data_IF_234799613198
#
_entry.id   IF_234799613198
#
_cell.length_a   1.000
_cell.length_b   1.000
_cell.length_c   1.000
_cell.angle_alpha   90.00
_cell.angle_beta   90.00
_cell.angle_gamma   90.00
#
_symmetry.space_group_name_H-M   'P 1'
#
loop_
_entity.id
_entity.type
_entity.pdbx_description
1 polymer ?
#
# COMPACT_ATOMS: atom_id res chain seq x y z
N UNK A 1 32.82 -55.19 17.06
CA UNK A 1 33.27 -53.59 17.48
C UNK A 1 32.35 -52.55 16.81
N UNK A 2 31.13 -52.57 17.08
CA UNK A 2 29.95 -51.25 16.42
C UNK A 2 29.91 -50.22 16.98
N UNK A 3 30.43 -49.27 15.68
CA UNK A 3 30.64 -47.75 16.00
C UNK A 3 29.00 -47.50 15.73
N UNK A 4 28.49 -46.31 16.57
CA UNK A 4 27.85 -46.25 16.16
C UNK A 4 27.49 -44.60 15.33
N UNK A 5 27.01 -44.61 14.57
CA UNK A 5 26.45 -43.41 13.05
C UNK A 5 26.12 -42.22 13.63
N UNK A 6 27.16 -41.60 13.71
CA UNK A 6 26.87 -40.20 14.17
C UNK A 6 25.54 -39.43 13.20
N UNK A 7 24.81 -39.15 13.85
CA UNK A 7 23.54 -38.92 13.47
C UNK A 7 23.51 -37.03 13.33
N UNK A 8 24.19 -36.51 12.31
CA UNK A 8 24.38 -35.09 11.25
C UNK A 8 23.19 -34.88 11.59
N UNK A 9 22.90 -34.15 12.82
CA UNK A 9 22.00 -32.98 12.81
C UNK A 9 21.93 -32.30 12.16
N UNK A 10 20.68 -32.14 11.03
CA UNK A 10 19.92 -31.26 9.92
C UNK A 10 20.08 -29.93 10.83
N UNK A 11 20.75 -29.26 10.77
CA UNK A 11 20.61 -27.57 10.88
C UNK A 11 20.10 -27.34 10.34
N UNK A 12 18.37 -26.80 10.74
CA UNK A 12 17.63 -25.78 9.99
C UNK A 12 18.27 -24.86 9.93
N UNK A 13 18.45 -24.56 8.35
CA UNK A 13 18.98 -23.27 7.40
C UNK A 13 17.65 -22.60 7.99
N UNK A 14 17.97 -21.66 8.77
CA UNK A 14 17.00 -20.85 8.78
C UNK A 14 16.97 -19.81 7.73
N UNK A 15 15.67 -19.84 6.90
CA UNK A 15 15.25 -19.26 5.79
C UNK A 15 15.18 -17.23 6.13
N UNK A 16 16.35 -17.00 5.48
CA UNK A 16 16.87 -15.52 6.07
C UNK A 16 15.18 -14.32 4.97
N UNK A 17 14.72 -13.49 5.89
CA UNK A 17 13.73 -13.36 5.10
C UNK A 17 14.00 -12.14 4.29
N UNK A 18 13.50 -11.68 3.84
CA UNK A 18 13.88 -11.36 2.11
C UNK A 18 12.55 -10.06 2.03
N UNK A 19 12.77 -9.25 0.87
CA UNK A 19 11.28 -8.35 0.12
C UNK A 19 11.51 -8.41 -0.88
N UNK A 20 10.47 -8.53 -1.34
CA UNK A 20 10.39 -9.20 -3.27
C UNK A 20 9.27 -7.78 -3.56
N UNK A 21 10.04 -6.69 -4.39
CA UNK A 21 9.53 -5.57 -5.21
C UNK A 21 8.74 -5.92 -6.61
N UNK A 22 7.90 -5.55 -6.75
CA UNK A 22 7.08 -5.65 -7.98
C UNK A 22 6.48 -4.88 -8.03
N UNK A 23 5.41 -4.48 -9.98
CA UNK A 23 5.03 -3.86 -9.77
C UNK A 23 4.00 -4.29 -11.38
N UNK A 24 3.18 -4.55 -11.89
CA UNK A 24 2.35 -4.76 -12.88
C UNK A 24 2.20 -3.53 -14.01
N UNK A 25 2.32 -3.57 -15.18
CA UNK A 25 1.53 -3.14 -16.27
C UNK A 25 -0.02 -3.36 -16.51
N UNK A 26 -0.97 -2.94 -16.94
CA UNK A 26 -2.50 -3.51 -17.51
C UNK A 26 -2.78 -2.87 -18.44
N UNK A 27 -3.46 -3.61 -19.39
CA UNK A 27 -4.66 -3.50 -20.60
C UNK A 27 -5.55 -2.29 -19.92
N UNK A 28 -5.71 -2.02 -18.65
CA UNK A 28 -6.52 -0.90 -18.04
C UNK A 28 -6.46 -0.81 -16.84
N UNK A 29 -7.40 0.08 -15.62
CA UNK A 29 -7.15 0.81 -14.54
C UNK A 29 -7.95 -0.26 -13.27
N UNK A 30 -8.97 -0.70 -14.02
CA UNK A 30 -9.78 -1.83 -12.81
C UNK A 30 -9.31 -3.11 -12.98
N UNK A 31 -8.66 -3.64 -11.62
CA UNK A 31 -8.22 -4.85 -11.48
C UNK A 31 -8.83 -5.99 -11.28
N UNK A 32 -10.35 -5.90 -10.92
CA UNK A 32 -11.18 -6.70 -10.80
C UNK A 32 -11.72 -7.11 -12.57
N UNK A 33 -11.47 -6.59 -13.30
CA UNK A 33 -12.02 -6.62 -14.66
C UNK A 33 -10.73 -6.92 -15.43
N UNK A 34 -9.96 -6.10 -15.43
CA UNK A 34 -8.88 -6.58 -16.38
C UNK A 34 -7.97 -7.19 -16.04
N UNK A 35 -7.02 -7.24 -17.14
CA UNK A 35 -6.25 -7.93 -17.18
C UNK A 35 -4.47 -7.61 -17.18
N UNK A 36 -3.17 -8.42 -16.49
CA UNK A 36 -2.23 -8.32 -16.72
C UNK A 36 -1.73 -7.79 -18.29
N UNK A 37 -0.46 -7.17 -18.53
CA UNK A 37 0.02 -7.24 -20.24
C UNK A 37 1.57 -7.50 -19.21
N UNK A 38 2.36 -6.89 -18.17
CA UNK A 38 3.60 -7.08 -17.97
C UNK A 38 3.59 -7.40 -16.41
N UNK A 39 4.78 -7.91 -16.42
CA UNK A 39 4.80 -8.22 -14.46
C UNK A 39 6.51 -7.92 -14.68
N UNK A 40 7.11 -6.96 -13.26
CA UNK A 40 8.46 -7.05 -13.41
C UNK A 40 8.78 -6.84 -11.77
N UNK A 41 9.72 -7.69 -11.28
CA UNK A 41 10.10 -7.78 -9.54
C UNK A 41 11.64 -7.86 -9.85
N UNK A 42 12.27 -7.78 -8.33
CA UNK A 42 13.44 -8.20 -7.72
C UNK A 42 13.11 -8.41 -6.47
N UNK A 43 14.14 -9.27 -6.19
CA UNK A 43 14.71 -8.93 -4.73
C UNK A 43 15.44 -8.47 -4.18
N UNK A 44 15.19 -8.17 -2.99
CA UNK A 44 16.33 -7.74 -1.76
C UNK A 44 16.29 -8.46 -0.81
N UNK A 45 17.41 -8.31 0.06
CA UNK A 45 17.53 -8.52 1.53
C UNK A 45 17.16 -7.27 2.31
N UNK A 46 16.72 -7.32 4.01
CA UNK A 46 16.15 -6.44 4.62
C UNK A 46 17.40 -5.58 4.44
N UNK A 47 18.10 -5.39 3.75
CA UNK A 47 19.10 -4.16 3.93
C UNK A 47 19.05 -3.49 2.41
N UNK A 48 17.71 -3.69 1.79
CA UNK A 48 17.34 -3.40 0.18
C UNK A 48 18.79 -3.34 -0.84
N UNK A 49 19.77 -4.36 -0.64
CA UNK A 49 20.40 -5.23 -1.26
C UNK A 49 19.85 -6.14 -2.55
N UNK A 50 20.00 -5.87 -3.40
CA UNK A 50 19.51 -6.99 -4.48
C UNK A 50 20.14 -8.63 -4.36
N UNK A 51 19.59 -9.58 -4.10
CA UNK A 51 20.10 -10.50 -4.65
C UNK A 51 19.00 -11.52 -5.38
N UNK A 52 19.37 -12.06 -6.15
CA UNK A 52 18.82 -12.88 -7.42
C UNK A 52 18.69 -12.19 -8.76
N UNK A 53 18.56 -12.57 -9.68
CA UNK A 53 18.43 -12.08 -10.98
C UNK A 53 17.11 -11.12 -11.09
N UNK A 54 16.61 -10.14 -12.07
CA UNK A 54 15.24 -9.36 -12.14
C UNK A 54 14.08 -10.09 -13.06
N UNK A 55 13.54 -10.21 -12.90
CA UNK A 55 11.68 -10.95 -13.01
C UNK A 55 10.92 -9.98 -13.97
N UNK A 56 11.26 -10.78 -15.59
CA UNK A 56 10.25 -9.55 -16.07
C UNK A 56 9.58 -10.73 -17.26
N UNK A 57 8.37 -10.60 -17.21
CA UNK A 57 7.72 -11.15 -18.48
C UNK A 57 6.21 -10.50 -18.65
N UNK A 58 6.07 -11.11 -19.66
CA UNK A 58 4.85 -10.63 -20.40
C UNK A 58 3.35 -11.53 -20.14
N UNK A 59 2.35 -10.71 -20.40
CA UNK A 59 1.13 -11.83 -20.49
C UNK A 59 0.32 -11.85 -21.56
N UNK A 60 -0.20 -12.75 -22.27
CA UNK A 60 -0.83 -13.45 -23.47
C UNK A 60 -1.77 -11.97 -23.15
N UNK A 61 -2.59 -11.38 -24.21
CA UNK A 61 -4.17 -10.88 -24.08
C UNK A 61 -4.81 -11.80 -24.22
N UNK A 62 -6.07 -12.12 -23.58
CA UNK A 62 -6.94 -12.82 -23.86
C UNK A 62 -7.74 -12.67 -24.62
N UNK A 63 -8.19 -13.32 -25.49
CA UNK A 63 -8.92 -13.19 -26.37
C UNK A 63 -10.86 -13.13 -26.53
N UNK A 64 -11.07 -12.98 -25.12
CA UNK A 64 -12.64 -12.63 -24.40
C UNK A 64 -12.40 -11.07 -24.14
N UNK A 65 -11.45 -10.05 -23.97
CA UNK A 65 -11.29 -8.97 -23.79
C UNK A 65 -10.61 -8.07 -24.46
N UNK A 66 -10.67 -6.82 -24.32
CA UNK A 66 -10.42 -5.62 -25.34
C UNK A 66 -9.74 -4.80 -24.51
N UNK A 67 -8.80 -4.72 -24.49
CA UNK A 67 -7.61 -3.52 -23.98
C UNK A 67 -8.50 -1.87 -24.47
N UNK A 68 -7.99 -1.60 -23.03
CA UNK A 68 -7.82 0.47 -23.72
C UNK A 68 -7.16 0.62 -24.20
N UNK A 69 -7.11 1.96 -25.31
CA UNK A 69 -6.20 2.45 -26.06
C UNK A 69 -5.45 3.63 -25.32
N UNK A 70 -6.36 4.03 -23.82
CA UNK A 70 -5.88 5.03 -23.03
C UNK A 70 -4.18 3.76 -22.55
N UNK A 71 -4.73 2.82 -21.61
CA UNK A 71 -3.51 2.21 -20.98
C UNK A 71 -2.61 1.87 -22.02
N UNK A 72 -2.71 1.28 -23.46
CA UNK A 72 -1.88 1.15 -24.08
C UNK A 72 -0.22 2.35 -24.43
N UNK A 73 -1.50 2.93 -24.76
CA UNK A 73 -0.52 4.70 -25.51
C UNK A 73 0.62 5.10 -23.73
N UNK A 74 0.04 4.59 -22.41
CA UNK A 74 0.53 4.28 -21.60
C UNK A 74 1.87 3.84 -21.19
N UNK A 75 1.31 2.51 -21.59
CA UNK A 75 2.53 1.87 -21.30
C UNK A 75 3.27 1.37 -22.18
N UNK A 76 3.31 1.63 -23.25
CA UNK A 76 3.41 1.07 -24.91
C UNK A 76 3.05 -0.29 -25.18
N UNK A 77 2.41 -1.13 -24.23
CA UNK A 77 2.48 -2.19 -24.53
C UNK A 77 1.15 -2.46 -25.14
N UNK A 78 1.41 -2.41 -26.69
CA UNK A 78 0.43 -2.94 -27.34
C UNK A 78 -0.22 -4.71 -27.13
N UNK A 79 -1.11 -5.09 -27.83
CA UNK A 79 -1.65 -6.85 -27.62
C UNK A 79 -0.74 -7.43 -28.57
N UNK A 80 -0.52 -6.95 -29.83
CA UNK A 80 0.70 -7.55 -30.12
C UNK A 80 1.84 -7.88 -30.05
N UNK A 81 2.42 -6.96 -29.13
CA UNK A 81 3.22 -7.18 -28.30
C UNK A 81 3.73 -7.84 -27.25
N UNK A 82 2.75 -7.94 -26.09
CA UNK A 82 2.20 -9.52 -25.61
C UNK A 82 1.95 -10.36 -25.77
N UNK A 83 0.96 -10.80 -27.06
CA UNK A 83 0.71 -12.11 -27.68
C UNK A 83 2.09 -12.32 -28.28
N UNK A 84 3.34 -11.44 -28.47
CA UNK A 84 4.49 -12.00 -29.23
C UNK A 84 5.48 -12.44 -28.26
N UNK A 85 5.64 -11.58 -26.78
CA UNK A 85 6.37 -11.84 -26.34
C UNK A 85 5.84 -12.70 -25.10
N UNK A 86 4.79 -13.14 -24.59
CA UNK A 86 3.37 -13.13 -23.39
C UNK A 86 3.58 -14.77 -23.27
N UNK A 87 3.83 -14.89 -22.40
CA UNK A 87 2.87 -16.11 -21.88
C UNK A 87 1.35 -16.31 -21.61
N UNK A 88 0.61 -17.23 -21.69
CA UNK A 88 -0.99 -17.65 -21.49
C UNK A 88 -0.88 -17.05 -19.60
N UNK A 89 -1.98 -16.50 -19.49
CA UNK A 89 -2.25 -15.82 -18.05
C UNK A 89 -2.19 -17.05 -16.81
N UNK A 90 -2.56 -18.18 -16.92
CA UNK A 90 -2.47 -19.28 -15.76
C UNK A 90 -0.85 -19.59 -16.00
N UNK A 91 -0.10 -19.81 -16.46
CA UNK A 91 1.73 -19.59 -16.66
C UNK A 91 1.94 -18.30 -15.68
N UNK A 92 1.38 -17.20 -16.35
CA UNK A 92 1.52 -16.09 -16.11
C UNK A 92 1.99 -16.14 -14.45
N UNK A 93 0.06 -16.17 -13.82
CA UNK A 93 -0.39 -16.36 -12.22
C UNK A 93 1.02 -16.59 -11.41
N UNK A 94 0.93 -18.16 -11.91
CA UNK A 94 1.54 -19.67 -11.57
C UNK A 94 2.95 -19.26 -11.08
N UNK A 95 3.60 -18.59 -12.13
CA UNK A 95 5.65 -18.22 -11.73
C UNK A 95 5.20 -16.90 -11.05
N UNK A 96 3.98 -15.90 -10.44
CA UNK A 96 4.57 -15.35 -9.81
C UNK A 96 3.37 -15.94 -8.34
N UNK A 97 3.22 -16.73 -8.52
CA UNK A 97 2.97 -17.55 -7.16
C UNK A 97 4.08 -18.16 -6.95
N UNK A 98 4.99 -18.84 -7.55
CA UNK A 98 6.31 -19.44 -6.79
C UNK A 98 7.35 -18.26 -6.41
N UNK A 99 7.14 -16.90 -6.99
CA UNK A 99 7.93 -15.56 -6.28
C UNK A 99 8.07 -15.50 -5.14
N UNK A 100 6.08 -14.80 -4.84
CA UNK A 100 5.29 -14.72 -3.62
C UNK A 100 5.24 -15.59 -2.96
N UNK A 101 5.23 -16.91 -2.77
CA UNK A 101 5.06 -18.00 -1.80
C UNK A 101 5.90 -18.30 -0.94
N UNK A 102 7.99 -17.59 -1.77
CA UNK A 102 8.53 -18.29 -0.88
C UNK A 102 8.51 -17.84 0.70
N UNK A 103 8.97 -18.57 1.56
CA UNK A 103 8.99 -18.40 3.20
C UNK A 103 9.56 -17.14 3.64
N UNK A 104 8.93 -16.26 4.36
CA UNK A 104 9.51 -15.18 5.30
C UNK A 104 9.60 -13.80 4.03
N UNK A 105 8.84 -14.01 2.43
CA UNK A 105 8.85 -12.94 1.87
C UNK A 105 7.80 -11.96 2.14
N UNK A 106 8.31 -10.70 2.32
CA UNK A 106 7.74 -9.38 2.05
C UNK A 106 7.31 -9.13 0.72
N UNK A 107 6.08 -9.51 -0.07
CA UNK A 107 5.89 -8.76 -1.43
C UNK A 107 5.65 -7.04 -1.09
N UNK A 108 6.52 -6.16 -1.82
CA UNK A 108 6.34 -4.88 -1.62
C UNK A 108 5.93 -3.85 -3.10
N UNK A 109 5.30 -3.08 -2.80
CA UNK A 109 5.81 -2.10 -3.96
C UNK A 109 5.58 -0.66 -3.32
N UNK A 110 4.76 -0.08 -4.76
CA UNK A 110 4.63 1.40 -4.51
C UNK A 110 3.31 1.87 -5.13
N UNK A 111 2.33 1.98 -4.35
CA UNK A 111 0.92 1.89 -4.58
C UNK A 111 0.41 1.11 -4.47
N UNK A 112 0.88 -0.38 -4.17
CA UNK A 112 0.98 -1.86 -4.73
C UNK A 112 -0.40 -2.18 -3.69
N UNK A 113 -0.66 -2.08 -2.63
CA UNK A 113 -2.07 -2.40 -2.11
C UNK A 113 -3.26 -2.41 -2.56
N UNK A 114 -3.23 -1.23 -3.42
CA UNK A 114 -4.92 -0.81 -3.80
C UNK A 114 -4.74 -0.98 -5.94
N UNK A 115 -3.57 -1.44 -6.07
CA UNK A 115 -4.16 -1.80 -7.59
C UNK A 115 -2.99 -3.16 -7.52
N UNK A 116 -1.81 -3.37 -7.66
CA UNK A 116 -0.79 -4.37 -7.95
C UNK A 116 -1.29 -6.60 -6.83
N UNK A 117 -1.83 -5.48 -5.86
CA UNK A 117 -2.09 -6.76 -5.17
C UNK A 117 -3.58 -7.22 -5.14
N UNK A 118 -4.62 -5.85 -5.49
CA UNK A 118 -6.00 -6.81 -6.41
C UNK A 118 -5.90 -7.11 -8.02
N UNK A 119 -4.68 -7.13 -8.66
CA UNK A 119 -4.84 -7.54 -9.38
C UNK A 119 -4.13 -9.00 -9.67
N UNK A 120 -3.48 -9.26 -8.72
CA UNK A 120 -2.82 -10.32 -7.95
C UNK A 120 -3.30 -11.07 -7.79
N UNK A 121 -4.82 -10.75 -6.60
CA UNK A 121 -5.73 -11.12 -5.89
C UNK A 121 -6.95 -11.87 -7.06
N UNK A 122 -7.27 -11.48 -7.74
CA UNK A 122 -8.12 -11.27 -9.13
C UNK A 122 -7.50 -12.12 -10.45
N UNK A 123 -6.36 -11.85 -10.50
CA UNK A 123 -5.36 -13.01 -11.33
C UNK A 123 -5.64 -14.54 -10.51
N UNK A 124 -4.99 -14.54 -9.58
CA UNK A 124 -5.12 -15.69 -9.02
C UNK A 124 -6.67 -16.95 -8.61
N UNK A 125 -7.20 -15.23 -8.23
CA UNK A 125 -8.95 -16.18 -8.52
C UNK A 125 -9.22 -17.09 -9.40
N UNK A 126 -8.88 -16.42 -10.83
CA UNK A 126 -9.18 -16.67 -12.40
C UNK A 126 -8.80 -17.87 -12.53
N UNK A 127 -7.52 -18.20 -12.00
CA UNK A 127 -6.53 -19.18 -12.21
C UNK A 127 -6.51 -20.40 -10.79
N UNK A 128 -7.51 -20.31 -10.09
CA UNK A 128 -7.80 -21.48 -9.15
C UNK A 128 -6.47 -21.65 -8.34
N UNK A 129 -6.08 -20.26 -7.84
CA UNK A 129 -5.07 -20.49 -6.92
C UNK A 129 -5.58 -19.17 -5.61
N UNK A 130 -5.58 -20.02 -4.52
CA UNK A 130 -5.38 -19.48 -3.33
C UNK A 130 -5.02 -17.90 -3.41
N UNK A 131 -6.11 -16.75 -3.49
CA UNK A 131 -5.53 -15.37 -3.85
C UNK A 131 -4.83 -14.65 -2.45
N UNK A 132 -5.06 -15.46 -0.92
CA UNK A 132 -5.09 -15.12 0.22
C UNK A 132 -3.53 -15.50 0.75
N UNK A 133 -3.57 -16.80 0.33
CA UNK A 133 -1.82 -17.36 1.21
C UNK A 133 -0.82 -17.08 1.06
N UNK A 134 -0.86 -16.20 -0.08
CA UNK A 134 1.17 -15.64 -0.02
C UNK A 134 0.78 -14.27 0.68
N UNK A 135 -0.42 -13.68 1.28
CA UNK A 135 0.06 -12.74 2.50
C UNK A 135 0.75 -12.88 4.10
N UNK A 136 0.48 -14.32 3.90
CA UNK A 136 0.40 -14.68 5.24
C UNK A 136 0.98 -15.74 5.69
N UNK A 137 0.81 -17.00 5.29
CA UNK A 137 1.35 -18.07 5.34
C UNK A 137 3.08 -18.06 5.11
N UNK A 138 3.83 -19.43 5.66
CA UNK A 138 5.04 -19.32 6.11
C UNK A 138 5.62 -18.20 5.82
N UNK A 139 5.33 -17.45 7.05
CA UNK A 139 5.94 -16.10 7.55
C UNK A 139 6.02 -14.73 6.67
N UNK A 140 5.36 -14.94 5.28
CA UNK A 140 5.02 -13.89 4.48
C UNK A 140 4.31 -12.49 5.04
N UNK A 141 4.86 -11.79 3.90
CA UNK A 141 3.84 -10.24 3.87
C UNK A 141 3.74 -9.15 3.42
N UNK A 142 2.94 -8.40 3.63
CA UNK A 142 2.69 -7.49 2.43
C UNK A 142 3.35 -5.85 2.80
N UNK A 143 3.74 -4.95 2.09
CA UNK A 143 3.92 -3.99 2.43
C UNK A 143 4.07 -2.78 0.81
N UNK A 144 3.50 -1.44 1.33
CA UNK A 144 3.15 -1.20 0.30
C UNK A 144 3.65 0.82 1.20
N UNK A 145 5.09 1.14 0.16
CA UNK A 145 5.87 2.26 0.67
C UNK A 145 5.27 3.91 0.60
N UNK A 146 4.38 3.77 -0.16
CA UNK A 146 3.73 4.90 -0.62
C UNK A 146 3.01 5.72 0.49
N UNK A 147 2.87 5.25 1.98
CA UNK A 147 1.85 5.90 3.05
C UNK A 147 3.24 6.06 4.28
N UNK A 148 4.12 5.56 3.55
CA UNK A 148 5.35 5.39 4.68
C UNK A 148 6.13 7.29 3.75
N UNK A 149 6.24 7.46 2.81
CA UNK A 149 6.44 8.31 1.72
C UNK A 149 5.67 9.48 2.48
N UNK A 150 3.74 9.42 2.49
CA UNK A 150 3.18 10.84 2.84
C UNK A 150 3.65 10.59 4.54
N UNK A 151 3.89 9.58 5.46
CA UNK A 151 4.50 9.94 6.30
C UNK A 151 5.84 10.56 6.97
N UNK A 152 6.28 10.38 6.07
CA UNK A 152 7.91 10.99 5.98
C UNK A 152 7.65 12.58 5.70
N UNK A 153 6.58 13.03 4.90
CA UNK A 153 6.57 14.58 3.93
C UNK A 153 5.96 15.08 5.40
N UNK A 154 5.10 14.16 6.33
CA UNK A 154 3.99 14.82 7.27
C UNK A 154 4.96 14.81 8.48
N UNK A 155 5.72 14.21 8.91
CA UNK A 155 6.46 14.24 10.16
C UNK A 155 8.16 14.52 10.27
N UNK A 156 8.71 14.00 9.53
CA UNK A 156 9.88 14.15 9.09
C UNK A 156 10.58 14.11 7.43
N UNK A 157 10.06 15.81 7.17
CA UNK A 157 10.54 16.09 5.93
C UNK A 157 11.86 15.97 5.59
N UNK A 158 12.58 16.60 6.54
CA UNK A 158 14.08 16.29 6.17
C UNK A 158 14.96 15.54 5.33
N UNK A 159 15.62 15.91 4.74
CA UNK A 159 17.13 15.54 3.71
C UNK A 159 16.28 14.70 2.46
N UNK A 160 14.58 15.06 2.32
CA UNK A 160 13.96 14.53 1.15
C UNK A 160 13.23 15.44 0.53
N UNK A 161 13.49 15.81 -0.88
CA UNK A 161 13.16 16.68 -1.57
C UNK A 161 11.38 16.69 -2.18
N UNK A 162 10.51 17.30 -1.54
CA UNK A 162 9.37 17.27 -1.98
C UNK A 162 8.92 17.97 -3.03
N UNK A 163 8.38 17.10 -4.18
CA UNK A 163 7.72 17.55 -5.28
C UNK A 163 6.30 18.49 -5.15
N UNK A 164 6.08 19.73 -5.56
CA UNK A 164 4.56 20.37 -5.52
C UNK A 164 3.86 20.23 -6.92
N UNK A 165 2.65 20.46 -6.80
CA UNK A 165 2.01 20.46 -7.60
C UNK A 165 1.67 21.95 -8.01
N UNK A 166 0.49 22.15 -9.19
CA UNK A 166 0.42 23.88 -9.61
C UNK A 166 -0.51 24.03 -8.23
N UNK A 167 -1.07 23.35 -7.38
CA UNK A 167 -1.79 24.20 -6.62
C UNK A 167 -1.39 24.10 -5.10
N UNK A 168 0.15 23.84 -5.12
CA UNK A 168 0.92 23.92 -4.43
C UNK A 168 0.88 22.57 -3.25
N UNK A 169 -0.26 21.92 -3.44
CA UNK A 169 -0.18 20.30 -2.55
C UNK A 169 0.94 19.68 -2.92
N UNK A 170 1.63 18.68 -2.10
CA UNK A 170 2.66 17.66 -2.55
C UNK A 170 2.31 16.55 -3.25
N UNK A 171 3.23 16.78 -4.17
CA UNK A 171 2.94 15.18 -5.20
C UNK A 171 3.48 13.79 -4.84
N UNK A 172 2.90 13.12 -4.29
CA UNK A 172 3.39 11.70 -3.62
C UNK A 172 3.58 10.96 -5.35
N UNK A 173 3.51 11.22 -6.33
CA UNK A 173 3.81 10.17 -7.60
C UNK A 173 4.91 10.12 -7.44
N UNK A 174 5.48 8.82 -8.08
CA UNK A 174 6.84 8.26 -7.73
C UNK A 174 7.66 8.69 -8.88
N UNK A 175 7.37 9.04 -9.64
CA UNK A 175 7.97 9.62 -10.80
C UNK A 175 8.38 11.30 -10.56
N UNK A 176 7.66 12.21 -9.87
CA UNK A 176 8.00 13.29 -9.21
C UNK A 176 9.18 13.27 -8.32
N UNK A 177 8.71 12.35 -7.22
CA UNK A 177 9.79 12.22 -6.33
C UNK A 177 10.86 11.63 -7.13
N UNK A 178 11.25 11.19 -7.69
CA UNK A 178 12.51 10.17 -7.77
C UNK A 178 13.11 11.31 -8.54
N UNK A 179 12.39 11.76 -9.61
CA UNK A 179 12.98 13.33 -10.36
C UNK A 179 13.34 14.29 -9.72
N UNK A 180 12.46 14.39 -8.83
CA UNK A 180 13.20 15.99 -7.05
C UNK A 180 14.23 15.42 -6.81
N UNK A 181 14.66 14.44 -5.98
CA UNK A 181 15.74 13.58 -5.67
C UNK A 181 16.70 13.20 -6.40
N UNK A 182 16.77 12.97 -7.57
CA UNK A 182 17.80 12.89 -8.39
C UNK A 182 18.28 11.48 -8.37
N UNK A 183 17.04 10.27 -8.17
CA UNK A 183 17.21 9.06 -8.13
C UNK A 183 16.62 8.87 -9.68
N UNK A 184 17.22 7.47 -9.86
CA UNK A 184 17.21 7.08 -11.59
C UNK A 184 15.85 6.58 -11.71
N UNK A 185 15.50 7.03 -12.71
CA UNK A 185 13.94 6.35 -13.23
C UNK A 185 13.80 6.35 -14.76
N UNK A 186 14.48 6.10 -15.32
CA UNK A 186 14.84 6.13 -16.48
C UNK A 186 13.48 6.14 -17.99
N UNK A 187 12.57 5.10 -17.55
CA UNK A 187 11.39 5.17 -18.21
C UNK A 187 10.24 4.55 -17.16
N UNK A 188 9.53 6.13 -16.90
CA UNK A 188 8.32 5.72 -16.24
C UNK A 188 7.46 4.54 -16.79
N UNK A 189 6.34 4.06 -16.10
CA UNK A 189 5.88 3.09 -16.82
C UNK A 189 6.39 1.99 -17.72
N UNK A 190 7.59 1.32 -17.44
CA UNK A 190 8.12 0.49 -17.54
C UNK A 190 8.37 0.11 -16.27
N UNK A 191 7.19 -1.67 -15.97
CA UNK A 191 7.25 -1.70 -14.51
C UNK A 191 8.34 -2.41 -13.99
N UNK A 192 9.89 -2.96 -14.42
CA UNK A 192 10.74 -2.79 -13.81
C UNK A 192 11.47 -1.46 -13.53
N UNK A 193 12.09 -0.35 -14.45
CA UNK A 193 11.84 0.86 -13.98
C UNK A 193 11.10 1.21 -12.66
N UNK A 194 10.18 1.36 -12.58
CA UNK A 194 9.40 1.70 -11.31
C UNK A 194 9.33 0.64 -10.11
N UNK A 195 10.04 -0.52 -10.15
CA UNK A 195 10.57 -1.31 -9.32
C UNK A 195 11.76 -0.95 -8.78
N UNK A 196 12.94 -0.62 -9.32
CA UNK A 196 14.25 -0.05 -9.22
C UNK A 196 13.78 1.88 -7.95
N UNK A 197 12.88 2.46 -9.23
CA UNK A 197 12.87 3.63 -8.52
C UNK A 197 12.22 3.33 -7.39
N UNK A 198 11.08 2.33 -7.09
CA UNK A 198 10.59 2.41 -5.37
C UNK A 198 11.57 1.57 -4.61
N UNK A 199 12.63 1.26 -5.33
CA UNK A 199 13.89 0.58 -3.81
C UNK A 199 14.25 1.37 -3.98
N UNK A 200 14.49 2.63 -4.89
CA UNK A 200 15.86 3.90 -4.71
C UNK A 200 14.99 4.41 -3.22
N UNK A 201 13.79 4.86 -4.27
CA UNK A 201 12.97 5.63 -2.95
C UNK A 201 12.77 4.81 -1.60
N UNK A 202 12.68 4.00 -0.95
CA UNK A 202 12.89 2.60 0.14
C UNK A 202 13.92 3.40 0.62
N UNK A 203 15.41 3.17 -0.09
CA UNK A 203 16.71 3.26 0.18
C UNK A 203 17.10 4.95 0.80
N UNK A 204 16.78 5.85 0.12
CA UNK A 204 16.23 7.26 0.55
C UNK A 204 15.78 7.60 2.29
N UNK A 205 14.59 6.88 2.16
CA UNK A 205 13.77 6.88 3.11
C UNK A 205 14.42 6.11 4.37
N UNK A 206 15.22 5.14 4.19
CA UNK A 206 15.65 4.08 5.36
C UNK A 206 16.62 5.04 5.60
N UNK A 207 17.87 5.62 4.47
CA UNK A 207 19.25 6.59 5.03
C UNK A 207 18.65 7.84 5.58
N UNK A 208 17.77 8.47 5.52
CA UNK A 208 17.12 10.20 6.17
C UNK A 208 15.98 9.68 7.47
N UNK A 209 14.98 8.64 7.26
CA UNK A 209 14.21 8.24 8.38
C UNK A 209 14.30 7.01 8.86
N UNK A 210 15.34 6.34 9.24
CA UNK A 210 15.24 4.83 9.82
C UNK A 210 14.65 4.82 10.54
N UNK A 211 14.38 5.12 12.03
CA UNK A 211 13.47 4.73 12.63
C UNK A 211 12.12 5.02 12.41
N UNK A 212 11.48 5.92 11.10
CA UNK A 212 10.21 6.18 10.60
C UNK A 212 10.11 4.70 9.69
N UNK A 213 10.82 4.42 8.67
CA UNK A 213 11.13 3.32 7.88
C UNK A 213 10.78 2.33 8.72
N UNK A 214 11.17 1.93 10.20
CA UNK A 214 11.75 0.94 10.82
C UNK A 214 9.97 0.22 11.45
N UNK A 215 9.81 1.77 12.04
CA UNK A 215 8.35 1.59 12.42
C UNK A 215 7.28 1.07 11.76
N UNK A 216 7.18 1.83 9.92
CA UNK A 216 6.18 1.91 9.55
C UNK A 216 6.27 -0.21 8.79
N UNK A 217 8.13 -0.18 8.71
CA UNK A 217 7.64 -1.58 8.17
C UNK A 217 7.69 -3.07 8.94
N UNK A 218 7.11 -2.75 10.39
CA UNK A 218 6.64 -3.49 11.05
C UNK A 218 5.08 -3.46 11.23
N UNK A 219 4.39 -2.67 11.17
CA UNK A 219 2.98 -1.85 10.87
C UNK A 219 2.51 -3.37 9.63
N UNK A 220 3.56 -3.85 8.98
CA UNK A 220 3.02 -4.80 7.98
C UNK A 220 2.65 -5.95 8.41
N UNK A 221 2.72 -6.12 9.38
CA UNK A 221 2.26 -7.31 10.24
C UNK A 221 1.07 -6.99 11.10
N UNK A 222 -0.27 -7.53 11.07
CA UNK A 222 -1.19 -7.20 11.26
C UNK A 222 -1.64 -7.39 13.05
N UNK A 223 -0.86 -7.96 13.50
CA UNK A 223 -0.62 -8.07 15.26
C UNK A 223 -0.15 -6.37 15.51
N UNK A 224 1.28 -5.68 15.22
CA UNK A 224 1.60 -4.89 15.61
C UNK A 224 0.49 -3.39 15.18
N UNK A 225 -0.08 -3.76 13.96
CA UNK A 225 -1.22 -2.93 13.94
C UNK A 225 -2.35 -2.64 15.21
N UNK A 226 -2.66 -3.72 15.36
CA UNK A 226 -3.84 -3.99 16.41
C UNK A 226 -3.07 -3.90 17.65
N UNK A 227 -1.72 -3.98 18.26
CA UNK A 227 -1.64 -3.18 19.32
C UNK A 227 -1.29 -1.76 19.38
N UNK A 228 -1.72 -1.22 18.46
CA UNK A 228 -1.41 0.54 18.51
C UNK A 228 -3.81 0.80 18.92
N UNK A 229 -4.31 0.07 18.91
CA UNK A 229 -5.39 0.78 18.84
C UNK A 229 -6.03 -0.04 19.92
N UNK A 230 -6.73 1.50 20.85
CA UNK A 230 -7.35 1.04 21.94
C UNK A 230 -9.03 1.21 21.66
N UNK A 231 -9.54 0.64 21.26
CA UNK A 231 -11.12 0.52 20.80
C UNK A 231 -11.82 1.14 22.51
N UNK A 232 -11.38 0.62 23.76
CA UNK A 232 -12.03 0.45 24.53
C UNK A 232 -12.00 1.83 25.48
N UNK A 233 -10.77 2.66 25.06
CA UNK A 233 -10.51 4.06 25.79
C UNK A 233 -10.78 5.17 24.52
N UNK A 234 -11.26 4.27 23.29
CA UNK A 234 -10.91 5.48 22.14
C UNK A 234 -10.17 6.16 21.91
N UNK A 235 -8.82 5.73 22.03
CA UNK A 235 -7.63 6.21 22.46
C UNK A 235 -7.58 7.07 20.51
N UNK A 236 -6.74 8.53 20.54
CA UNK A 236 -6.81 9.32 19.33
C UNK A 236 -5.44 8.64 19.07
N UNK A 237 -5.87 8.46 17.64
CA UNK A 237 -4.67 8.08 17.18
C UNK A 237 -4.19 9.17 15.76
N UNK A 238 -2.80 9.27 15.13
CA UNK A 238 -3.22 9.79 13.82
C UNK A 238 -3.13 8.78 12.37
N UNK A 239 -3.78 8.94 11.68
CA UNK A 239 -4.09 7.97 10.11
C UNK A 239 -3.49 9.00 9.13
N UNK A 240 -2.64 8.10 8.29
CA UNK A 240 -1.76 8.58 6.86
C UNK A 240 -2.82 7.70 5.78
N UNK A 241 -3.22 8.37 5.06
CA UNK A 241 -4.22 8.01 3.93
C UNK A 241 -4.35 8.61 2.60
N UNK A 242 -4.52 7.81 1.31
CA UNK A 242 -4.67 9.09 0.43
C UNK A 242 -6.30 9.33 0.37
N UNK A 243 -7.12 9.16 0.60
CA UNK A 243 -8.72 9.14 0.94
C UNK A 243 -8.43 10.71 1.52
N UNK A 244 -7.26 10.74 2.48
CA UNK A 244 -7.34 12.67 2.90
C UNK A 244 -6.71 13.25 2.14
N UNK A 245 -7.01 14.42 1.91
CA UNK A 245 -6.60 15.88 0.93
C UNK A 245 -4.97 15.83 1.49
N UNK A 246 -3.94 15.72 0.00
CA UNK A 246 -2.45 16.28 -0.13
C UNK A 246 -2.26 17.36 0.88
N UNK A 247 -3.20 18.36 0.67
CA UNK A 247 -2.60 19.40 1.05
C UNK A 247 -2.97 19.56 2.81
N UNK A 248 -3.26 18.21 3.17
CA UNK A 248 -2.83 18.02 5.28
C UNK A 248 -2.16 17.08 4.73
N UNK A 249 -1.18 16.52 4.09
CA UNK A 249 -0.23 15.60 4.30
C UNK A 249 -0.73 14.14 4.01
N UNK A 250 -1.89 14.17 3.46
CA UNK A 250 -3.09 12.83 3.69
C UNK A 250 -3.14 12.16 5.13
N UNK A 251 -2.73 13.15 6.12
CA UNK A 251 -3.03 12.78 7.85
C UNK A 251 -4.18 13.63 8.06
N UNK A 252 -4.62 13.02 8.86
CA UNK A 252 -5.97 12.61 10.10
C UNK A 252 -5.41 12.43 11.69
N UNK A 253 -6.49 13.11 12.49
CA UNK A 253 -6.64 12.85 13.87
C UNK A 253 -7.78 11.41 13.35
N UNK A 254 -7.99 10.17 13.83
CA UNK A 254 -9.12 9.25 14.02
C UNK A 254 -9.02 8.89 15.67
N UNK A 255 -10.64 8.21 16.10
CA UNK A 255 -10.43 7.97 17.30
C UNK A 255 -11.23 6.09 16.96
N UNK A 256 -10.63 5.07 17.39
CA UNK A 256 -11.19 3.87 16.84
C UNK A 256 -12.65 3.89 17.84
N UNK A 257 -14.09 3.36 17.37
CA UNK A 257 -15.04 3.65 18.37
C UNK A 257 -15.59 1.86 18.84
N UNK A 258 -15.08 0.96 17.49
CA UNK A 258 -15.60 0.08 17.51
C UNK A 258 -14.99 -1.21 16.76
N UNK A 259 -15.06 -2.89 16.93
CA UNK A 259 -14.63 -3.56 15.45
C UNK A 259 -15.48 -3.80 14.49
N UNK A 260 -15.41 -4.09 13.56
CA UNK A 260 -16.54 -4.05 12.56
C UNK A 260 -17.17 -5.53 12.72
N UNK A 261 -18.12 -5.54 12.38
CA UNK A 261 -19.29 -6.83 13.07
C UNK A 261 -18.98 -7.41 12.22
N UNK A 262 -18.73 -8.07 11.11
CA UNK A 262 -18.43 -8.98 10.08
C UNK A 262 -17.09 -9.02 9.31
N UNK A 263 -15.99 -7.94 9.43
CA UNK A 263 -14.82 -8.08 8.64
C UNK A 263 -14.18 -8.07 9.96
N UNK A 264 -13.57 -9.44 10.34
CA UNK A 264 -12.18 -9.20 12.03
C UNK A 264 -11.05 -9.04 11.09
N UNK A 265 -10.79 -8.07 10.13
CA UNK A 265 -9.80 -7.11 9.79
C UNK A 265 -9.94 -5.86 9.90
N UNK A 266 -10.97 -5.02 10.38
CA UNK A 266 -11.29 -3.82 10.58
C UNK A 266 -11.29 -3.50 11.13
N UNK A 267 -11.61 -2.05 11.95
CA UNK A 267 -11.84 -1.26 13.07
C UNK A 267 -12.61 0.00 12.28
N UNK A 268 -13.70 0.68 12.87
CA UNK A 268 -14.52 1.33 12.94
C UNK A 268 -13.76 2.70 13.96
N UNK A 269 -13.87 3.74 12.68
CA UNK A 269 -13.13 5.24 14.08
C UNK A 269 -14.13 6.06 13.54
N UNK A 270 -13.68 7.39 14.32
CA UNK A 270 -14.20 8.74 13.86
C UNK A 270 -13.31 9.06 13.32
N UNK A 271 -13.34 10.22 12.24
CA UNK A 271 -12.11 11.17 11.86
C UNK A 271 -12.57 12.62 12.50
N UNK A 272 -11.73 12.90 13.71
CA UNK A 272 -11.73 13.75 14.54
C UNK A 272 -11.23 15.35 13.88
N UNK A 273 -10.91 15.07 12.63
CA UNK A 273 -10.44 16.50 11.68
C UNK A 273 -12.18 16.86 11.19
N UNK A 274 -13.41 15.84 11.18
CA UNK A 274 -14.63 16.46 11.04
C UNK A 274 -15.41 16.44 11.77
N UNK A 275 -16.84 17.26 11.93
CA UNK A 275 -17.97 17.91 12.42
C UNK A 275 -18.23 16.20 12.54
N UNK A 276 -18.59 16.18 13.89
CA UNK A 276 -19.11 14.32 14.29
C UNK A 276 -20.85 14.81 14.84
N UNK A 277 -21.41 16.15 14.39
CA UNK A 277 -22.36 16.34 14.94
C UNK A 277 -23.70 15.43 13.87
N UNK A 278 -23.10 15.17 12.69
CA UNK A 278 -24.46 14.00 11.84
C UNK A 278 -24.66 12.79 12.57
N UNK A 279 -23.52 12.28 12.74
CA UNK A 279 -23.28 10.96 13.99
C UNK A 279 -24.80 10.79 15.00
N UNK A 280 -24.76 12.16 15.40
CA UNK A 280 -25.56 12.59 17.05
C UNK A 280 -27.23 12.75 16.80
N UNK A 281 -27.24 13.41 15.30
CA UNK A 281 -28.48 14.27 14.60
C UNK A 281 -29.70 13.36 14.00
N UNK A 282 -29.24 12.66 12.82
CA UNK A 282 -29.12 11.87 12.17
C UNK A 282 -29.50 10.42 11.85
N UNK A 283 -30.45 10.22 11.30
CA UNK A 283 -31.35 8.51 11.95
C UNK A 283 -30.03 7.50 10.96
N UNK A 284 -30.63 6.06 11.26
CA UNK A 284 -29.10 5.50 10.64
C UNK A 284 -29.41 5.12 9.00
N UNK A 285 -31.11 5.49 8.57
CA UNK A 285 -31.25 5.19 6.66
C UNK A 285 -30.23 6.57 6.56
N UNK A 286 -30.45 8.06 6.98
CA UNK A 286 -30.20 9.26 6.75
C UNK A 286 -28.62 9.25 6.61
N UNK A 287 -27.87 8.89 7.74
CA UNK A 287 -26.46 8.23 7.91
C UNK A 287 -26.12 7.17 6.70
N UNK A 288 -26.33 5.90 6.53
CA UNK A 288 -26.27 4.96 5.73
C UNK A 288 -26.32 5.52 4.05
N UNK A 289 -27.53 6.79 3.72
CA UNK A 289 -27.51 7.01 2.43
C UNK A 289 -26.51 8.22 2.39
N UNK A 290 -26.36 8.85 3.71
CA UNK A 290 -24.62 10.05 3.34
C UNK A 290 -23.80 9.38 3.31
N UNK A 291 -23.68 8.35 4.11
CA UNK A 291 -22.40 7.71 3.89
C UNK A 291 -21.90 7.11 2.66
N UNK A 292 -22.83 6.81 1.82
CA UNK A 292 -22.35 6.29 0.11
C UNK A 292 -23.01 7.37 -0.92
N UNK A 293 -23.37 8.73 -0.61
CA UNK A 293 -23.10 9.98 -1.15
C UNK A 293 -22.14 10.32 -2.05
N UNK A 294 -21.60 10.43 -3.05
CA UNK A 294 -20.35 11.01 -3.30
C UNK A 294 -20.27 12.29 -2.42
N UNK A 295 -19.43 12.65 -2.07
CA UNK A 295 -19.35 13.92 -1.54
C UNK A 295 -19.60 15.31 -2.65
N UNK A 296 -19.17 15.41 -3.81
CA UNK A 296 -19.66 16.44 -4.59
C UNK A 296 -21.00 15.84 -5.07
N UNK A 297 -22.20 15.33 -4.43
CA UNK A 297 -23.48 15.23 -4.98
C UNK A 297 -24.21 15.30 -3.32
N UNK A 298 -23.27 15.91 -2.64
CA UNK A 298 -23.82 16.48 -1.33
C UNK A 298 -24.25 18.05 -0.99
N UNK A 299 -25.30 18.12 -1.01
CA UNK A 299 -25.87 19.25 -0.45
C UNK A 299 -24.56 19.68 -0.15
N UNK A 300 -24.47 21.74 -0.11
CA UNK A 300 -23.98 22.30 0.60
C UNK A 300 -23.93 22.97 1.89
N UNK A 301 -25.43 22.15 2.67
CA UNK A 301 -25.70 22.09 4.12
C UNK A 301 -25.17 21.06 5.51
N UNK A 302 -24.94 19.98 3.62
CA UNK A 302 -25.04 18.51 4.30
C UNK A 302 -23.48 18.44 4.65
N UNK A 303 -22.93 17.81 5.71
CA UNK A 303 -21.79 17.54 6.47
C UNK A 303 -21.36 15.92 6.08
N UNK A 304 -20.63 15.37 5.52
CA UNK A 304 -20.45 14.15 5.30
C UNK A 304 -19.82 12.85 6.43
N UNK A 305 -20.40 12.02 6.78
CA UNK A 305 -20.20 11.06 7.64
C UNK A 305 -18.58 11.21 7.69
N UNK A 306 -18.50 11.65 8.92
CA UNK A 306 -17.02 11.13 9.75
C UNK A 306 -16.38 10.07 9.76
N UNK A 307 -16.96 8.98 9.72
CA UNK A 307 -16.62 7.64 9.55
C UNK A 307 -15.36 6.97 8.79
N UNK A 308 -14.38 6.35 9.25
CA UNK A 308 -13.28 5.81 8.79
C UNK A 308 -13.25 4.37 8.94
N UNK A 309 -13.16 3.52 7.74
CA UNK A 309 -12.80 1.68 8.65
C UNK A 309 -10.90 1.63 7.96
N UNK A 310 -10.81 1.53 9.35
CA UNK A 310 -9.03 1.15 9.60
C UNK A 310 -8.66 -0.43 9.17
N UNK A 311 -8.47 -1.33 7.92
CA UNK A 311 -8.01 -2.29 7.84
C UNK A 311 -6.46 -2.75 8.25
N UNK A 312 -6.72 -3.97 9.59
CA UNK A 312 -5.64 -3.85 10.18
C UNK A 312 -4.35 -4.73 9.46
N UNK A 313 -4.97 -5.53 8.36
CA UNK A 313 -4.19 -5.88 7.14
C UNK A 313 -3.64 -5.82 6.16
N UNK A 314 -3.53 -4.19 5.90
CA UNK A 314 -3.41 -3.40 4.91
C UNK A 314 -2.61 -2.40 5.04
N UNK A 315 -1.77 -2.96 6.06
CA UNK A 315 -0.43 -1.62 6.41
C UNK A 315 -0.98 -0.52 6.31
N UNK A 316 -1.55 -0.07 7.32
CA UNK A 316 -2.06 1.38 7.78
C UNK A 316 -0.92 2.31 8.21
N UNK A 317 -0.81 3.37 7.82
CA UNK A 317 0.33 3.94 8.64
C UNK A 317 -0.89 4.97 9.93
N UNK A 318 -0.80 4.10 11.16
CA UNK A 318 -1.13 4.94 12.54
C UNK A 318 -0.04 4.49 13.10
N UNK A 319 -0.12 5.88 14.38
CA UNK A 319 0.64 6.14 15.33
C UNK A 319 -0.12 7.31 16.69
N UNK A 320 0.46 7.23 18.05
CA UNK A 320 -0.02 7.99 18.46
C UNK A 320 -0.12 9.21 18.16
N UNK A 321 -1.74 9.92 18.34
CA UNK A 321 -1.68 11.44 18.03
C UNK A 321 0.10 11.89 18.83
N UNK A 322 0.29 11.70 20.01
CA UNK A 322 1.69 12.58 20.27
C UNK A 322 2.67 13.08 19.45
N UNK A 323 3.13 12.32 18.04
CA UNK A 323 3.15 12.77 17.25
C UNK A 323 2.99 13.85 16.31
N UNK A 324 1.99 14.69 16.83
CA UNK A 324 1.43 15.91 16.02
C UNK A 324 1.68 16.75 16.80
N UNK A 325 2.77 17.19 16.90
CA UNK A 325 3.49 18.42 17.73
C UNK A 325 2.52 19.82 16.55
N UNK A 326 2.47 20.86 17.47
CA UNK A 326 1.90 21.68 17.26
C UNK A 326 2.21 22.63 15.78
N UNK A 327 3.75 22.61 15.68
CA UNK A 327 4.01 22.96 14.30
C UNK A 327 3.82 22.21 12.91
N UNK A 328 3.71 20.82 13.25
CA UNK A 328 3.10 19.46 12.11
C UNK A 328 1.55 20.15 12.19
N UNK A 329 0.69 20.42 13.16
CA UNK A 329 -0.79 20.46 13.21
C UNK A 329 -0.66 21.85 12.13
N UNK A 330 0.11 23.05 12.49
CA UNK A 330 -0.15 24.46 11.79
C UNK A 330 0.30 23.77 9.98
N UNK A 331 1.34 22.80 10.09
CA UNK A 331 1.96 23.04 8.35
C UNK A 331 0.88 21.80 7.74
N UNK A 332 0.09 20.91 8.32
CA UNK A 332 -0.72 20.20 7.96
C UNK A 332 -1.86 20.91 7.87
N UNK A 333 -2.33 21.90 8.37
CA UNK A 333 -3.86 22.33 8.54
C UNK A 333 -4.72 21.24 9.61
N UNK A 334 -4.45 20.96 10.22
CA UNK A 334 -5.30 20.46 11.48
C UNK A 334 -5.18 20.75 12.68
N UNK A 335 -6.77 21.14 12.89
CA UNK A 335 -7.03 21.97 13.71
C UNK A 335 -6.87 20.77 15.54
N UNK A 336 -6.19 21.25 16.03
CA UNK A 336 -6.32 20.25 17.30
C UNK A 336 -7.24 20.59 18.60
N UNK A 337 -7.27 21.59 18.64
CA UNK A 337 -8.62 21.81 19.48
C UNK A 337 -9.82 21.35 18.67
N UNK A 338 -10.23 21.54 17.84
CA UNK A 338 -11.42 21.60 17.05
C UNK A 338 -11.73 19.74 17.43
N UNK A 339 -10.31 18.70 17.26
CA UNK A 339 -10.47 17.28 17.09
C UNK A 339 -10.49 17.27 18.78
N UNK A 340 -10.16 18.06 19.56
CA UNK A 340 -9.97 17.62 20.88
C UNK A 340 -11.70 17.82 21.43
N UNK A 341 -12.40 18.57 21.12
CA UNK A 341 -13.97 19.27 20.87
C UNK A 341 -14.62 17.39 20.50
N UNK A 342 -14.24 17.19 19.52
CA UNK A 342 -15.46 15.91 18.74
C UNK A 342 -15.09 14.93 19.93
#
# INVERSE_FOLDING_TARGET
MNQPLQNKTQENLKIQPTIFWHDYETFEANPAKDRPSQFAGIRTDLDLNIIGEPETFYCKQATDYLPSPEAILITGITPQLANLKGIPETEFMGRIQVLFSQPNTCVAGYNSLRFDDEVTRYGFYRNFIDPYAREWQNGNSRWDIIDLVRACYAFRPEGINWPTKEDGSPSFKLEHLTQTNGLSHEKAHDAMSDVYATIAMAKLIREKQPKLYQYYFDLRRKQAVSDQIDVLNMQPLVHVSSKISARNGCTTLISPVTHHPTNKNAVICVNLAMDLTPLFELDIEQIKTRMYTPRADLAEDELPIAVKQIHLNKCPFITSAKILSDEHAARLGIDKEFARAQ
#
